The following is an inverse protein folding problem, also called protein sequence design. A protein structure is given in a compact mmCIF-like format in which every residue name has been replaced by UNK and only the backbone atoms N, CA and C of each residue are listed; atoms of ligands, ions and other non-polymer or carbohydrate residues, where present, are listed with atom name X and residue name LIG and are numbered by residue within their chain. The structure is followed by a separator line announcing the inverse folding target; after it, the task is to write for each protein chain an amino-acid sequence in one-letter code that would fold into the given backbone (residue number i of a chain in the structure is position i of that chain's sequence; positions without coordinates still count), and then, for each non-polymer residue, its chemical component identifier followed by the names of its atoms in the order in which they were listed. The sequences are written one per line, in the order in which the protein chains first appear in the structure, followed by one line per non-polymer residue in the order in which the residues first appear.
data_IF_602433867601
#
_entry.id   IF_602433867601
#
_cell.length_a   1.000
_cell.length_b   1.000
_cell.length_c   1.000
_cell.angle_alpha   90.00
_cell.angle_beta   90.00
_cell.angle_gamma   90.00
#
_symmetry.space_group_name_H-M   'P 1'
#
loop_
_entity.id
_entity.type
_entity.pdbx_description
1 polymer ?
#
# COMPACT_ATOMS: atom_id res chain seq x y z
N UNK A 1 2.72 -6.84 -73.09
CA UNK A 1 4.10 -7.23 -72.79
C UNK A 1 4.25 -6.42 -71.34
N UNK A 2 5.19 -7.08 -70.51
CA UNK A 2 5.48 -8.20 -70.60
C UNK A 2 7.12 -8.98 -70.00
N UNK A 3 7.12 -9.29 -68.60
CA UNK A 3 8.53 -9.58 -68.32
C UNK A 3 9.66 -8.62 -67.23
N UNK A 4 10.55 -9.14 -66.82
CA UNK A 4 10.31 -9.89 -65.29
C UNK A 4 11.70 -9.85 -64.84
N UNK A 5 12.46 -9.80 -63.74
CA UNK A 5 13.72 -10.20 -63.62
C UNK A 5 14.35 -9.04 -62.64
N UNK A 6 15.03 -9.22 -61.85
CA UNK A 6 15.68 -10.06 -60.92
C UNK A 6 16.38 -9.68 -59.72
N UNK A 7 16.75 -10.97 -58.35
CA UNK A 7 18.13 -10.43 -57.57
C UNK A 7 17.46 -9.91 -56.46
N UNK A 8 16.90 -10.90 -55.59
CA UNK A 8 18.04 -11.67 -54.93
C UNK A 8 18.20 -10.61 -53.36
N UNK A 9 18.12 -11.64 -52.01
CA UNK A 9 19.22 -11.17 -50.79
C UNK A 9 18.96 -9.87 -50.63
N UNK A 10 18.05 -9.77 -48.88
CA UNK A 10 19.50 -10.48 -48.07
C UNK A 10 18.42 -10.28 -47.30
N UNK A 11 18.71 -11.86 -45.96
CA UNK A 11 17.86 -12.44 -44.95
C UNK A 11 17.94 -11.29 -43.79
N UNK A 12 17.02 -10.20 -43.45
CA UNK A 12 17.22 -9.73 -41.86
C UNK A 12 17.09 -10.99 -40.78
N UNK A 13 18.31 -11.04 -40.16
CA UNK A 13 18.42 -11.86 -38.89
C UNK A 13 17.63 -12.23 -38.25
N UNK A 14 16.78 -12.52 -37.35
CA UNK A 14 16.04 -12.16 -36.28
C UNK A 14 16.71 -12.66 -35.13
N UNK A 15 17.29 -11.50 -34.18
CA UNK A 15 18.06 -11.87 -33.21
C UNK A 15 17.16 -12.93 -32.49
N UNK A 16 18.29 -13.95 -31.74
CA UNK A 16 17.62 -14.93 -30.70
C UNK A 16 17.40 -14.71 -29.85
N UNK A 17 16.05 -14.76 -28.47
CA UNK A 17 15.76 -14.34 -27.05
C UNK A 17 17.40 -15.26 -26.04
N UNK A 18 18.04 -14.65 -25.96
CA UNK A 18 18.96 -15.32 -24.89
C UNK A 18 18.19 -16.00 -23.89
N UNK A 19 18.04 -17.97 -24.20
CA UNK A 19 18.09 -18.53 -23.33
C UNK A 19 18.96 -18.62 -21.68
N UNK A 20 18.48 -17.50 -20.39
CA UNK A 20 19.23 -18.06 -19.36
C UNK A 20 18.31 -17.56 -18.29
N UNK A 21 18.51 -18.85 -17.52
CA UNK A 21 18.59 -19.34 -15.86
C UNK A 21 16.88 -18.62 -15.73
N UNK A 22 16.46 -19.54 -15.23
CA UNK A 22 15.59 -19.65 -14.06
C UNK A 22 15.85 -19.16 -12.85
N UNK A 23 15.98 -18.00 -12.54
CA UNK A 23 15.86 -17.24 -11.29
C UNK A 23 14.81 -17.41 -10.34
N UNK A 24 15.07 -18.08 -9.26
CA UNK A 24 14.29 -17.93 -8.02
C UNK A 24 13.01 -18.00 -8.38
N UNK A 25 11.54 -18.32 -8.30
CA UNK A 25 10.57 -17.87 -8.05
C UNK A 25 10.74 -17.12 -6.25
N UNK A 26 10.21 -15.86 -6.44
CA UNK A 26 10.65 -14.72 -5.46
C UNK A 26 9.64 -15.86 -4.74
N UNK A 27 10.46 -16.46 -3.30
CA UNK A 27 9.72 -17.44 -2.20
C UNK A 27 8.18 -16.49 -1.59
N UNK A 28 7.73 -17.18 -1.78
CA UNK A 28 5.86 -16.55 -1.36
C UNK A 28 6.39 -16.64 0.24
N UNK A 29 5.90 -15.29 0.60
CA UNK A 29 6.51 -14.86 2.20
C UNK A 29 5.82 -16.33 2.69
N UNK A 30 6.44 -16.84 3.70
CA UNK A 30 5.95 -17.83 4.43
C UNK A 30 4.76 -17.26 5.48
N UNK A 31 3.87 -17.71 5.43
CA UNK A 31 2.45 -17.04 6.30
C UNK A 31 3.14 -17.38 7.48
N UNK A 32 3.69 -16.14 7.73
CA UNK A 32 4.24 -16.04 9.71
C UNK A 32 3.08 -15.21 10.41
N UNK A 33 2.57 -16.80 10.84
CA UNK A 33 1.46 -16.38 12.18
C UNK A 33 1.45 -14.54 12.97
N UNK A 34 1.73 -13.58 12.61
CA UNK A 34 1.75 -12.38 13.02
C UNK A 34 1.48 -11.34 11.82
N UNK A 35 2.04 -11.49 10.98
CA UNK A 35 2.73 -10.73 9.07
C UNK A 35 1.17 -10.13 9.20
N UNK A 36 -0.24 -10.93 9.27
CA UNK A 36 -1.88 -10.12 8.93
C UNK A 36 -2.29 -9.12 9.67
N UNK A 37 -1.27 -8.94 10.69
CA UNK A 37 -1.39 -7.69 11.59
C UNK A 37 -1.16 -6.10 10.67
N UNK A 38 0.07 -7.01 10.13
CA UNK A 38 1.31 -5.47 10.07
C UNK A 38 0.68 -4.53 8.88
N UNK A 39 0.39 -3.07 8.90
CA UNK A 39 -0.24 -1.86 8.38
C UNK A 39 0.02 -2.22 6.76
N UNK A 40 1.11 -2.72 6.49
CA UNK A 40 1.79 -3.16 5.52
C UNK A 40 1.34 -3.88 4.12
N UNK A 41 0.51 -4.83 5.30
CA UNK A 41 -0.19 -5.38 4.25
C UNK A 41 -1.90 -4.97 3.58
N UNK A 42 -2.10 -3.87 4.18
CA UNK A 42 -3.65 -2.89 4.08
C UNK A 42 -3.37 -1.74 3.38
N UNK A 43 -2.22 -0.69 3.60
CA UNK A 43 -1.60 -0.10 3.25
C UNK A 43 -1.01 0.58 2.36
N UNK A 44 -0.74 1.16 1.50
CA UNK A 44 0.07 1.65 1.01
C UNK A 44 1.54 1.94 0.90
N UNK A 45 2.44 1.72 0.67
CA UNK A 45 4.19 1.65 1.14
C UNK A 45 4.41 2.71 2.09
N UNK A 46 3.69 4.49 1.40
CA UNK A 46 4.39 5.90 2.43
C UNK A 46 3.46 5.97 3.21
N UNK A 47 2.37 5.12 3.23
CA UNK A 47 1.50 5.60 4.77
C UNK A 47 1.89 4.46 5.57
N UNK A 48 2.34 3.56 5.69
CA UNK A 48 2.90 2.58 6.51
C UNK A 48 4.55 3.41 7.21
N UNK A 49 4.85 4.28 5.63
CA UNK A 49 6.36 5.28 6.47
C UNK A 49 5.71 6.31 7.19
N UNK A 50 4.33 6.35 7.14
CA UNK A 50 4.43 7.69 8.05
C UNK A 50 3.81 7.04 9.42
N UNK A 51 3.03 5.86 9.24
CA UNK A 51 2.23 5.60 10.38
C UNK A 51 3.77 5.13 11.33
N UNK A 52 4.66 4.56 11.00
CA UNK A 52 5.98 3.93 11.45
C UNK A 52 7.14 5.08 11.94
N UNK A 53 6.67 6.35 11.41
CA UNK A 53 7.20 7.38 11.88
C UNK A 53 6.45 8.42 13.03
N UNK A 54 4.97 7.70 13.13
CA UNK A 54 4.39 7.94 13.86
C UNK A 54 4.12 7.00 15.27
N UNK A 55 5.20 6.18 15.04
CA UNK A 55 5.71 4.80 16.34
C UNK A 55 4.32 4.13 15.74
N UNK A 56 3.23 3.96 15.36
CA UNK A 56 2.13 3.34 14.69
C UNK A 56 2.54 1.86 13.76
N UNK A 57 2.45 0.98 14.31
CA UNK A 57 3.67 -0.03 13.51
C UNK A 57 1.98 -1.79 13.12
N UNK A 58 1.14 -1.16 14.15
CA UNK A 58 -0.34 -2.25 14.22
C UNK A 58 -1.18 -1.83 13.60
N UNK A 59 -2.22 -2.44 13.25
CA UNK A 59 -3.44 -2.05 12.89
C UNK A 59 -4.41 -1.81 14.46
N UNK A 60 -3.64 -2.47 15.51
CA UNK A 60 -4.54 -2.40 16.57
C UNK A 60 -4.00 -0.98 16.89
N UNK A 61 -2.50 -0.31 17.50
CA UNK A 61 -1.96 0.88 17.47
C UNK A 61 -2.67 1.92 16.66
N UNK A 62 -2.79 1.83 15.43
CA UNK A 62 -3.62 2.96 14.43
C UNK A 62 -5.11 2.81 14.89
N UNK A 63 -6.01 1.75 15.38
CA UNK A 63 -7.15 2.30 16.21
C UNK A 63 -7.16 3.04 17.15
N UNK A 64 -6.35 2.61 18.35
CA UNK A 64 -6.44 3.29 19.50
C UNK A 64 -5.96 5.14 19.19
N UNK A 65 -4.93 4.96 18.20
CA UNK A 65 -4.14 6.49 17.80
C UNK A 65 -5.22 7.12 17.46
N UNK A 66 -6.13 6.43 16.64
CA UNK A 66 -6.97 7.55 15.67
C UNK A 66 -8.43 7.79 16.57
N UNK A 67 -8.92 6.61 17.52
CA UNK A 67 -9.64 7.15 18.61
C UNK A 67 -9.78 7.89 19.44
N UNK A 68 -7.96 8.13 20.25
CA UNK A 68 -7.91 8.74 20.72
C UNK A 68 -7.35 10.63 20.21
N UNK A 69 -6.85 10.57 19.33
CA UNK A 69 -6.32 11.59 18.79
C UNK A 69 -6.08 11.93 17.48
N UNK A 70 -7.48 11.71 16.17
CA UNK A 70 -7.24 11.85 14.84
C UNK A 70 -6.72 13.14 14.51
N UNK A 71 -7.15 14.41 15.40
CA UNK A 71 -6.30 15.60 14.86
C UNK A 71 -5.25 16.01 14.70
N UNK A 72 -4.19 15.32 15.78
CA UNK A 72 -2.74 15.47 16.40
C UNK A 72 -1.97 14.73 15.05
N UNK A 73 -2.49 13.39 14.64
CA UNK A 73 -2.24 12.33 13.94
C UNK A 73 -2.43 13.04 12.07
N UNK A 74 -3.56 13.88 12.12
CA UNK A 74 -3.59 14.46 11.02
C UNK A 74 -2.82 15.43 10.60
N UNK A 75 -2.22 16.50 11.82
CA UNK A 75 -1.87 17.57 11.62
C UNK A 75 0.13 16.32 11.10
N UNK A 76 0.29 15.78 12.13
CA UNK A 76 1.24 15.12 11.97
C UNK A 76 1.55 15.02 10.49
N UNK A 77 0.41 14.63 9.73
CA UNK A 77 0.50 13.94 8.23
C UNK A 77 0.93 14.77 7.24
N UNK A 78 0.13 16.26 7.73
CA UNK A 78 0.56 17.60 7.15
C UNK A 78 2.35 17.73 7.11
N UNK A 79 2.65 17.99 8.39
CA UNK A 79 3.97 18.25 8.37
C UNK A 79 4.89 17.12 7.64
N UNK A 80 4.87 15.93 7.71
CA UNK A 80 5.32 14.38 6.99
C UNK A 80 5.30 14.97 5.54
N UNK A 81 4.13 15.22 5.14
CA UNK A 81 3.64 15.26 3.70
C UNK A 81 4.57 16.72 2.96
N UNK A 82 4.60 17.40 4.22
CA UNK A 82 5.51 18.90 3.57
C UNK A 82 6.89 18.24 3.73
N UNK A 83 7.74 17.60 4.95
CA UNK A 83 9.09 17.68 4.66
C UNK A 83 9.29 16.80 3.40
N UNK A 84 8.14 15.77 2.79
CA UNK A 84 8.68 14.78 1.82
C UNK A 84 8.30 15.71 0.28
N UNK A 85 7.85 17.08 0.44
CA UNK A 85 8.15 17.45 -0.80
C UNK A 85 6.21 16.90 -1.81
N UNK A 86 5.35 16.33 -0.45
CA UNK A 86 4.05 15.73 -0.92
C UNK A 86 2.74 16.28 -1.09
N UNK A 87 1.80 16.11 -1.59
CA UNK A 87 0.72 17.12 -2.08
C UNK A 87 0.18 17.08 -0.53
N UNK A 88 0.36 18.58 -0.22
CA UNK A 88 -0.65 18.94 0.92
C UNK A 88 -1.86 18.80 0.68
N UNK A 89 -2.36 18.04 1.70
CA UNK A 89 -4.41 18.51 1.52
C UNK A 89 -4.32 19.27 2.99
N UNK A 90 -5.86 19.79 3.24
CA UNK A 90 -6.01 20.19 4.66
C UNK A 90 -6.26 19.16 5.52
N UNK A 91 -5.91 19.54 6.39
CA UNK A 91 -6.38 18.67 7.79
C UNK A 91 -7.69 17.55 7.55
N UNK A 92 -8.50 18.07 7.68
CA UNK A 92 -10.00 17.55 7.05
C UNK A 92 -9.59 16.26 6.32
N UNK A 93 -8.84 16.97 5.07
CA UNK A 93 -8.69 15.54 4.04
C UNK A 93 -8.13 14.19 4.65
N UNK A 94 -6.89 14.76 5.87
CA UNK A 94 -5.78 13.87 6.12
C UNK A 94 -6.71 13.47 7.58
N UNK A 95 -7.55 13.90 8.14
CA UNK A 95 -8.26 13.36 9.53
C UNK A 95 -8.77 12.32 8.65
N UNK A 96 -9.99 12.22 7.53
CA UNK A 96 -10.65 11.57 6.43
C UNK A 96 -9.60 10.34 6.13
N UNK A 97 -8.79 10.47 5.87
CA UNK A 97 -7.50 9.83 5.67
C UNK A 97 -7.18 8.37 6.39
N UNK A 98 -6.80 8.87 7.49
CA UNK A 98 -6.95 8.35 8.73
C UNK A 98 -7.76 7.76 9.16
N UNK A 99 -9.00 8.22 9.35
CA UNK A 99 -10.50 7.11 9.96
C UNK A 99 -10.56 6.29 8.32
N UNK A 100 -10.55 6.10 6.97
CA UNK A 100 -10.89 5.26 6.26
C UNK A 100 -9.63 4.20 6.56
N UNK A 101 -7.74 4.59 6.87
CA UNK A 101 -7.16 3.51 7.16
C UNK A 101 -7.65 2.87 8.59
N UNK A 102 -8.13 3.23 9.37
CA UNK A 102 -8.71 3.02 10.94
C UNK A 102 -9.71 1.95 10.38
N UNK A 103 -10.73 2.14 9.42
CA UNK A 103 -11.87 1.09 9.09
C UNK A 103 -11.07 0.10 8.38
N UNK A 104 -10.24 0.46 7.24
CA UNK A 104 -9.82 -0.43 6.64
C UNK A 104 -9.37 -1.60 7.79
N UNK A 105 -8.29 -1.17 8.24
CA UNK A 105 -7.69 -1.74 9.92
C UNK A 105 -8.72 -2.66 10.25
N UNK A 106 -9.73 -2.20 10.80
CA UNK A 106 -10.92 -2.85 11.38
C UNK A 106 -11.36 -3.91 10.87
N UNK A 107 -11.91 -3.67 9.73
CA UNK A 107 -12.39 -4.53 8.45
C UNK A 107 -11.46 -5.70 8.64
N UNK A 108 -10.28 -5.58 8.11
CA UNK A 108 -9.14 -6.57 8.08
C UNK A 108 -9.23 -7.19 9.56
N UNK A 109 -9.09 -6.34 10.62
CA UNK A 109 -9.29 -7.76 11.56
C UNK A 109 -10.85 -8.46 11.82
N UNK A 110 -11.80 -7.83 11.74
CA UNK A 110 -12.81 -8.40 12.11
C UNK A 110 -13.29 -9.60 10.88
N UNK A 111 -12.61 -9.36 9.92
CA UNK A 111 -12.41 -10.20 9.22
C UNK A 111 -11.88 -11.82 9.23
N UNK A 112 -11.19 -11.46 10.47
CA UNK A 112 -10.35 -12.08 10.64
C UNK A 112 -11.05 -13.82 11.82
N UNK A 113 -12.34 -12.67 12.67
CA UNK A 113 -12.75 -12.57 13.39
C UNK A 113 -11.63 -12.94 14.86
N UNK A 114 -11.07 -11.97 14.64
CA UNK A 114 -10.25 -11.16 15.65
C UNK A 114 -11.04 -10.35 16.01
N UNK A 115 -11.32 -10.19 17.01
CA UNK A 115 -12.38 -8.92 18.16
C UNK A 115 -11.63 -7.88 18.01
N UNK A 116 -12.11 -6.95 17.10
CA UNK A 116 -11.25 -5.87 17.33
C UNK A 116 -12.29 -4.94 17.89
N UNK A 117 -11.25 -4.00 18.75
CA UNK A 117 -11.80 -2.98 20.18
C UNK A 117 -12.80 -2.91 19.71
N UNK A 118 -14.00 -2.61 20.47
CA UNK A 118 -15.69 -1.75 20.55
C UNK A 118 -15.31 -0.73 20.31
N UNK A 119 -15.01 0.18 19.26
CA UNK A 119 -15.09 1.62 18.93
C UNK A 119 -16.56 1.90 19.08
N UNK A 120 -16.85 2.22 20.26
CA UNK A 120 -18.26 2.30 21.39
C UNK A 120 -18.81 3.62 20.61
N UNK A 121 -20.05 3.61 20.19
CA UNK A 121 -21.00 4.47 20.17
C UNK A 121 -20.33 5.74 19.21
N UNK A 122 -20.69 6.26 17.84
CA UNK A 122 -21.05 7.55 17.25
C UNK A 122 -21.91 7.26 16.54
N UNK A 123 -22.76 6.84 16.65
CA UNK A 123 -25.13 7.28 16.48
C UNK A 123 -24.81 8.86 17.35
N UNK A 124 -24.50 9.83 16.61
CA UNK A 124 -25.24 10.86 17.31
C UNK A 124 -26.06 11.70 16.19
N UNK A 125 -27.52 11.36 15.76
CA UNK A 125 -28.52 11.84 15.80
C UNK A 125 -28.63 13.17 14.76
#
# INVERSE_FOLDING_TARGET
NGNNGGGSGSSSFLPSPPSSSATAAPSAPSLTPGYENHLSALLRPWQVAFLSSASIVSADQLLRANDRNVENLASAMEGWRRARGLELRGMVANAIALRIWSLTARNALSAKGIAAHPSDGRDKK
#
